data_IF_832809391857
#
_entry.id   IF_832809391857
#
_cell.length_a   1.000
_cell.length_b   1.000
_cell.length_c   1.000
_cell.angle_alpha   90.00
_cell.angle_beta   90.00
_cell.angle_gamma   90.00
#
_symmetry.space_group_name_H-M   'P 1'
#
loop_
_entity.id
_entity.type
_entity.pdbx_description
1 polymer ?
#
# COMPACT_ATOMS: atom_id res chain seq x y z
N UNK A 1 -15.60 -3.13 -27.69
CA UNK A 1 -14.17 -2.81 -26.74
C UNK A 1 -14.94 -2.98 -25.12
N UNK A 2 -14.25 -3.83 -24.74
CA UNK A 2 -14.64 -3.59 -23.15
C UNK A 2 -14.30 -2.57 -22.58
N UNK A 3 -15.08 -1.99 -21.60
CA UNK A 3 -14.61 -0.69 -20.66
C UNK A 3 -13.08 -1.52 -19.89
N UNK A 4 -12.55 -0.46 -19.51
CA UNK A 4 -11.43 -0.82 -19.01
C UNK A 4 -11.81 -0.99 -17.31
N UNK A 5 -11.10 -2.05 -16.74
CA UNK A 5 -11.75 -2.65 -15.39
C UNK A 5 -11.66 -1.32 -14.10
N UNK A 6 -13.07 -0.92 -14.20
CA UNK A 6 -13.21 0.21 -12.70
C UNK A 6 -12.46 -0.55 -11.47
N UNK A 7 -10.88 0.47 -11.10
CA UNK A 7 -10.53 -0.14 -10.12
C UNK A 7 -11.18 0.94 -9.05
N UNK A 8 -11.37 0.42 -7.75
CA UNK A 8 -12.02 1.64 -6.62
C UNK A 8 -11.14 1.33 -5.53
N UNK A 9 -10.66 2.70 -4.67
CA UNK A 9 -10.56 2.41 -3.17
C UNK A 9 -11.14 3.51 -2.51
N UNK A 10 -12.22 2.64 -1.90
CA UNK A 10 -13.32 3.61 -0.93
C UNK A 10 -13.97 4.46 -2.02
N UNK A 11 -14.48 5.66 -1.59
CA UNK A 11 -14.49 6.55 -2.31
C UNK A 11 -13.80 7.21 -3.77
N UNK A 12 -12.63 6.15 -3.88
CA UNK A 12 -11.87 7.03 -4.87
C UNK A 12 -11.60 5.60 -6.22
N UNK A 13 -11.55 6.73 -7.40
CA UNK A 13 -11.18 5.69 -8.68
C UNK A 13 -10.09 5.55 -8.72
N UNK A 14 -9.19 4.57 -8.85
CA UNK A 14 -7.99 4.33 -9.02
C UNK A 14 -7.56 4.18 -10.72
N UNK A 15 -6.68 5.06 -11.42
CA UNK A 15 -6.66 4.56 -12.35
C UNK A 15 -5.50 3.49 -12.61
N UNK A 16 -6.22 2.75 -14.16
CA UNK A 16 -5.50 1.74 -14.62
C UNK A 16 -3.78 1.47 -14.42
N UNK A 17 -3.28 2.67 -14.78
CA UNK A 17 -1.95 2.84 -14.66
C UNK A 17 -1.00 2.70 -13.21
N UNK A 18 -1.75 3.02 -12.35
CA UNK A 18 -1.42 2.59 -11.09
C UNK A 18 -1.47 1.30 -10.34
N UNK A 19 -1.97 0.23 -11.24
CA UNK A 19 -2.58 -0.89 -10.78
C UNK A 19 -1.41 -1.60 -11.46
N UNK A 20 -0.77 -2.74 -10.88
CA UNK A 20 0.52 -3.47 -11.39
C UNK A 20 -0.11 -4.95 -11.72
N UNK A 21 -0.97 -5.40 -10.92
CA UNK A 21 -1.31 -6.99 -11.09
C UNK A 21 -3.10 -7.07 -10.14
N UNK A 22 -3.56 -7.77 -10.71
CA UNK A 22 -5.02 -8.13 -11.26
C UNK A 22 -5.15 -9.39 -10.90
N UNK A 23 -6.34 -9.68 -10.30
CA UNK A 23 -7.20 -11.29 -10.66
C UNK A 23 -8.37 -11.06 -10.28
N UNK A 24 -9.24 -12.24 -10.87
CA UNK A 24 -10.91 -11.72 -10.50
C UNK A 24 -11.55 -10.77 -9.79
N UNK A 25 -10.79 -11.43 -8.26
CA UNK A 25 -11.46 -10.35 -6.81
C UNK A 25 -10.54 -9.76 -6.22
N UNK A 26 -9.50 -9.56 -6.66
CA UNK A 26 -8.58 -8.35 -6.00
C UNK A 26 -7.37 -7.76 -7.08
N UNK A 27 -6.82 -6.64 -6.57
CA UNK A 27 -5.86 -6.04 -7.26
C UNK A 27 -4.72 -5.61 -6.42
N UNK A 28 -3.74 -5.26 -6.95
CA UNK A 28 -2.49 -4.67 -6.18
C UNK A 28 -2.02 -3.25 -6.97
N UNK A 29 -1.74 -2.15 -6.08
CA UNK A 29 -1.65 -0.98 -6.55
C UNK A 29 -0.77 0.08 -5.25
N UNK A 30 -0.04 1.22 -6.03
CA UNK A 30 0.97 1.69 -5.70
C UNK A 30 0.57 2.91 -5.08
N UNK A 31 0.93 3.19 -3.78
CA UNK A 31 0.61 4.43 -3.28
C UNK A 31 0.65 5.58 -3.29
N UNK A 32 0.04 6.78 -3.39
CA UNK A 32 0.48 8.00 -3.41
C UNK A 32 1.52 8.91 -2.73
N UNK A 33 1.43 8.13 -1.32
CA UNK A 33 2.47 9.06 -0.26
C UNK A 33 3.10 7.98 0.13
N UNK A 34 4.38 7.87 0.16
CA UNK A 34 5.21 6.80 0.64
C UNK A 34 5.15 6.68 2.00
N UNK A 35 5.77 5.95 2.68
CA UNK A 35 6.25 6.10 4.27
C UNK A 35 7.36 6.90 4.68
N UNK A 36 8.28 6.74 4.30
CA UNK A 36 9.63 7.05 4.39
C UNK A 36 9.76 8.54 3.46
N UNK A 37 10.61 9.66 3.91
CA UNK A 37 10.88 10.96 3.51
C UNK A 37 12.03 10.38 2.58
N UNK A 38 12.71 10.81 1.04
CA UNK A 38 13.44 10.92 0.42
C UNK A 38 15.16 11.15 0.89
N UNK A 39 16.22 10.21 0.68
CA UNK A 39 17.55 10.22 0.80
C UNK A 39 17.78 9.40 2.02
N UNK A 40 16.94 8.85 3.25
CA UNK A 40 17.54 8.25 3.97
C UNK A 40 17.52 6.29 4.23
N UNK A 41 16.14 6.39 3.66
CA UNK A 41 16.41 4.47 3.69
C UNK A 41 15.31 4.50 2.17
N UNK A 42 16.28 4.65 1.35
CA UNK A 42 16.57 4.88 -0.48
C UNK A 42 15.18 3.97 -0.93
N UNK A 43 14.54 2.51 -0.19
CA UNK A 43 13.46 2.29 -1.19
C UNK A 43 12.46 1.35 -0.35
N UNK A 44 11.96 1.91 0.71
CA UNK A 44 10.52 1.26 1.59
C UNK A 44 9.03 1.41 0.67
N UNK A 45 9.02 0.62 -0.46
CA UNK A 45 7.62 1.04 -0.99
C UNK A 45 6.43 0.46 0.00
N UNK A 46 5.16 1.15 0.69
CA UNK A 46 4.42 0.33 1.10
C UNK A 46 3.29 0.20 -0.55
N UNK A 47 2.95 -1.20 -0.92
CA UNK A 47 1.97 -1.60 -1.80
C UNK A 47 0.36 -1.73 -1.56
N UNK A 48 -0.38 -1.79 -1.47
CA UNK A 48 -1.77 -2.14 -1.05
C UNK A 48 -2.35 -3.73 -2.03
N UNK A 49 -2.45 -4.34 -1.34
CA UNK A 49 -3.72 -5.41 -2.17
C UNK A 49 -4.94 -5.07 -1.30
N UNK A 50 -6.13 -5.08 -2.42
CA UNK A 50 -7.48 -4.56 -2.18
C UNK A 50 -8.20 -5.41 -3.17
N UNK A 51 -9.51 -5.84 -2.30
CA UNK A 51 -10.34 -6.52 -3.33
C UNK A 51 -11.21 -5.48 -3.88
N UNK A 52 -11.61 -5.56 -5.12
CA UNK A 52 -12.28 -5.27 -6.22
C UNK A 52 -13.36 -4.66 -5.98
N UNK A 53 -14.17 -5.59 -4.67
CA UNK A 53 -15.71 -5.19 -3.84
C UNK A 53 -15.31 -4.07 -2.97
N UNK A 54 -15.64 -3.01 -2.83
CA UNK A 54 -15.77 -1.91 -1.80
C UNK A 54 -15.90 -2.48 -0.54
N UNK A 55 -15.39 -3.55 0.39
CA UNK A 55 -15.93 -3.55 1.59
C UNK A 55 -14.83 -2.66 3.14
N UNK A 56 -15.75 -2.20 3.61
CA UNK A 56 -15.00 -1.51 4.91
C UNK A 56 -14.41 -2.52 5.93
N UNK A 57 -14.93 -3.73 6.24
CA UNK A 57 -14.11 -4.46 7.37
C UNK A 57 -14.31 -5.85 6.72
N UNK A 58 -12.86 -6.22 7.50
CA UNK A 58 -11.92 -7.50 6.62
C UNK A 58 -13.43 -8.77 6.85
N UNK A 59 -14.24 -8.74 7.73
CA UNK A 59 -14.97 -9.82 8.12
C UNK A 59 -16.63 -9.71 7.28
N UNK A 60 -16.70 -8.24 6.22
CA UNK A 60 -16.96 -8.46 5.26
C UNK A 60 -16.82 -8.58 4.24
N UNK A 61 -15.57 -9.72 4.57
CA UNK A 61 -15.29 -10.08 3.01
C UNK A 61 -15.74 -11.94 2.86
N UNK A 62 -16.24 -12.27 1.35
CA UNK A 62 -16.55 -13.98 1.39
C UNK A 62 -15.36 -14.74 1.95
N UNK A 63 -15.54 -15.86 1.87
CA UNK A 63 -14.23 -16.53 1.43
C UNK A 63 -13.03 -16.50 0.51
N UNK A 64 -14.10 -16.61 -0.58
CA UNK A 64 -13.41 -16.85 -1.84
C UNK A 64 -12.79 -15.35 -1.88
N UNK A 65 -13.40 -14.39 -1.46
CA UNK A 65 -12.27 -13.06 -1.50
C UNK A 65 -11.75 -12.74 -0.91
N UNK A 66 -11.65 -13.44 0.76
CA UNK A 66 -10.49 -13.84 1.93
C UNK A 66 -9.46 -14.47 1.32
N UNK A 67 -9.77 -15.56 0.18
CA UNK A 67 -8.21 -16.51 0.01
C UNK A 67 -8.01 -15.66 -1.31
N UNK A 68 -8.63 -15.26 -1.79
CA UNK A 68 -7.92 -14.34 -3.02
C UNK A 68 -7.06 -13.38 -2.76
N UNK A 69 -7.42 -12.04 -2.18
CA UNK A 69 -6.85 -11.55 -1.44
C UNK A 69 -5.45 -11.54 -0.82
N UNK A 70 -5.93 -12.91 0.31
CA UNK A 70 -4.60 -13.48 0.98
C UNK A 70 -3.42 -13.99 0.00
N UNK A 71 -3.77 -15.02 -1.29
CA UNK A 71 -3.18 -15.15 -2.33
C UNK A 71 -2.10 -14.43 -3.10
N UNK A 72 -3.05 -13.59 -3.34
CA UNK A 72 -2.54 -11.82 -4.32
C UNK A 72 -1.82 -11.68 -3.38
N UNK A 73 -1.85 -10.85 -2.45
CA UNK A 73 -1.05 -10.31 -1.43
C UNK A 73 0.18 -11.04 -0.93
N UNK A 74 0.45 -12.90 -0.86
CA UNK A 74 1.96 -13.47 -0.97
C UNK A 74 2.62 -13.39 -2.13
N UNK A 75 1.66 -13.55 -3.01
CA UNK A 75 2.63 -13.30 -4.37
C UNK A 75 3.05 -12.15 -4.70
N UNK A 76 2.38 -10.95 -4.42
CA UNK A 76 3.15 -9.35 -4.65
C UNK A 76 4.14 -9.79 -3.61
N UNK A 77 4.17 -9.84 -2.45
CA UNK A 77 5.30 -10.01 -1.51
C UNK A 77 6.30 -10.70 -1.81
N UNK A 78 6.21 -12.25 -2.49
CA UNK A 78 7.67 -12.57 -2.50
C UNK A 78 8.03 -11.67 -4.59
N UNK A 79 7.26 -11.54 -5.31
CA UNK A 79 8.02 -10.76 -6.05
C UNK A 79 8.42 -9.38 -5.26
N UNK A 80 7.79 -8.93 -4.59
CA UNK A 80 8.62 -7.36 -4.31
C UNK A 80 9.52 -7.36 -3.25
N UNK A 81 9.84 -8.36 -2.37
CA UNK A 81 10.79 -8.89 -1.46
C UNK A 81 12.25 -9.38 -2.40
N UNK A 82 12.22 -9.79 -3.45
CA UNK A 82 13.24 -9.91 -4.30
C UNK A 82 13.55 -8.93 -5.14
N UNK A 83 12.41 -8.60 -5.79
CA UNK A 83 12.81 -6.84 -6.44
C UNK A 83 13.19 -5.64 -5.84
N UNK A 84 12.87 -5.66 -4.39
CA UNK A 84 13.93 -4.43 -3.35
C UNK A 84 15.22 -5.29 -2.93
N UNK A 85 15.61 -6.76 -3.43
CA UNK A 85 16.87 -7.38 -2.82
C UNK A 85 15.97 -6.79 -0.67
N UNK A 86 14.97 -7.31 -0.57
CA UNK A 86 14.26 -7.37 1.00
C UNK A 86 14.83 -8.60 1.46
N UNK A 87 14.98 -8.66 2.90
CA UNK A 87 14.89 -9.85 3.18
C UNK A 87 13.66 -10.47 4.14
N UNK A 88 12.50 -10.08 4.36
CA UNK A 88 11.89 -10.31 4.59
C UNK A 88 10.40 -9.24 4.64
N UNK A 89 9.08 -9.88 4.63
CA UNK A 89 7.59 -8.67 4.11
C UNK A 89 7.17 -8.34 5.53
N UNK A 90 6.81 -7.25 5.91
CA UNK A 90 5.12 -7.53 6.55
C UNK A 90 4.01 -7.08 5.80
N UNK A 91 3.56 -7.82 6.49
CA UNK A 91 1.65 -7.66 5.78
C UNK A 91 0.49 -7.16 6.85
N UNK A 92 0.19 -5.81 6.77
CA UNK A 92 -0.40 -5.57 7.95
C UNK A 92 -1.50 -4.71 7.17
N UNK A 93 -2.94 -5.14 8.22
CA UNK A 93 -4.28 -4.97 7.81
C UNK A 93 -4.70 -3.92 8.85
N UNK A 94 -5.39 -3.02 8.73
CA UNK A 94 -5.83 -1.89 9.52
C UNK A 94 -7.42 -1.60 9.37
N UNK A 95 -7.43 -2.95 10.14
CA UNK A 95 -9.36 -3.50 10.33
C UNK A 95 -10.33 -2.33 11.19
N UNK A 96 -10.54 -1.40 10.51
CA UNK A 96 -11.68 -0.08 11.11
C UNK A 96 -10.99 0.98 11.67
N UNK A 97 -11.75 2.18 12.37
CA UNK A 97 -10.89 3.57 12.38
C UNK A 97 -9.99 3.32 13.48
N UNK A 98 -10.42 2.02 14.75
CA UNK A 98 -9.37 2.39 15.71
C UNK A 98 -8.58 1.61 15.56
N UNK A 99 -8.40 1.09 14.79
CA UNK A 99 -7.22 0.02 13.91
C UNK A 99 -6.56 1.23 12.70
N UNK A 100 -6.44 2.36 12.65
CA UNK A 100 -5.88 3.39 11.90
C UNK A 100 -6.41 3.14 10.85
N UNK A 101 -7.10 2.46 10.17
CA UNK A 101 -8.15 3.00 9.38
C UNK A 101 -8.64 3.96 9.22
N UNK A 102 -7.82 4.33 7.48
CA UNK A 102 -8.09 6.00 7.01
C UNK A 102 -9.42 5.85 5.65
N UNK A 103 -8.88 5.43 4.62
CA UNK A 103 -9.95 5.29 3.51
C UNK A 103 -10.77 3.73 3.52
N UNK A 104 -12.20 3.90 3.88
CA UNK A 104 -12.80 2.77 4.46
C UNK A 104 -13.19 1.79 3.24
N UNK A 105 -12.14 1.35 3.17
CA UNK A 105 -11.89 -0.18 2.24
C UNK A 105 -10.79 -1.69 2.44
N UNK A 106 -11.36 -2.43 2.83
CA UNK A 106 -10.14 -3.18 3.28
C UNK A 106 -9.22 -3.38 2.27
N UNK A 107 -8.18 -3.36 2.87
CA UNK A 107 -6.69 -3.11 2.33
C UNK A 107 -5.24 -4.09 2.93
N UNK A 108 -4.51 -4.49 2.11
CA UNK A 108 -3.30 -5.57 3.10
C UNK A 108 -2.15 -4.82 2.29
N UNK A 109 -1.48 -3.78 3.50
CA UNK A 109 -0.54 -3.23 2.98
C UNK A 109 0.56 -4.15 3.22
N UNK A 110 1.58 -4.07 2.24
CA UNK A 110 2.60 -5.30 1.56
C UNK A 110 4.01 -4.11 2.05
N UNK A 111 4.82 -4.63 2.45
CA UNK A 111 6.41 -3.78 2.76
C UNK A 111 7.14 -4.53 2.88
N UNK A 112 8.14 -4.75 2.00
CA UNK A 112 9.52 -5.24 1.97
C UNK A 112 10.26 -4.71 2.99
N UNK A 113 10.73 -5.21 3.91
CA UNK A 113 11.82 -5.03 5.07
C UNK A 113 13.33 -5.51 4.99
N UNK A 114 14.46 -4.47 5.38
CA UNK A 114 15.85 -4.69 5.60
C UNK A 114 16.30 -4.72 6.89
N UNK A 115 17.05 -4.88 7.00
CA UNK A 115 18.01 -5.08 8.03
C UNK A 115 18.16 -3.49 8.58
N UNK A 116 17.98 -2.92 9.44
CA UNK A 116 18.06 -1.25 9.34
C UNK A 116 17.37 -0.58 8.90
N UNK A 117 15.93 -1.11 8.39
CA UNK A 117 15.37 0.26 7.62
C UNK A 117 14.30 1.21 8.71
N UNK A 118 14.31 0.66 10.07
CA UNK A 118 13.76 1.30 11.03
C UNK A 118 14.82 0.89 11.75
N UNK A 119 14.96 1.95 13.12
CA UNK A 119 15.45 1.63 14.45
C UNK A 119 15.13 1.03 15.13
N UNK A 120 13.80 1.55 15.45
CA UNK A 120 12.34 0.52 16.27
C UNK A 120 11.71 -0.66 15.37
N UNK A 121 11.45 -1.57 15.26
CA UNK A 121 10.78 -2.34 14.66
C UNK A 121 9.54 -1.95 14.46
N UNK A 122 8.33 -1.37 15.58
CA UNK A 122 7.34 -0.74 15.60
C UNK A 122 7.27 0.26 15.36
N UNK A 123 8.41 1.56 15.17
CA UNK A 123 8.51 2.32 14.12
C UNK A 123 7.57 2.25 12.73
N UNK A 124 7.15 1.05 12.57
CA UNK A 124 6.24 1.52 11.08
C UNK A 124 4.95 1.07 11.55
N UNK A 125 4.42 0.99 12.90
CA UNK A 125 2.81 1.62 12.71
C UNK A 125 2.92 2.75 12.74
N UNK A 126 3.61 3.51 13.41
CA UNK A 126 3.37 4.92 13.71
C UNK A 126 3.74 5.72 12.15
N UNK A 127 4.39 4.78 11.37
CA UNK A 127 4.66 5.30 10.00
C UNK A 127 3.79 4.99 9.57
N UNK A 128 2.29 4.36 9.27
CA UNK A 128 1.51 3.36 8.77
C UNK A 128 0.13 4.23 9.11
N UNK A 129 0.41 4.96 10.44
CA UNK A 129 -0.73 5.36 10.81
C UNK A 129 -0.72 7.04 10.64
N UNK A 130 -1.58 7.57 9.58
CA UNK A 130 -2.16 8.82 9.04
C UNK A 130 -2.49 9.62 9.96
N UNK A 131 -2.92 9.50 10.98
CA UNK A 131 -3.38 10.27 11.90
C UNK A 131 -2.46 10.67 13.16
N UNK A 132 -2.06 9.92 13.69
CA UNK A 132 -0.83 10.00 14.38
C UNK A 132 0.06 11.74 13.85
N UNK A 133 0.39 10.90 12.45
CA UNK A 133 1.34 11.66 12.06
C UNK A 133 0.98 13.34 11.28
N UNK A 134 -0.90 13.39 11.34
CA UNK A 134 -1.05 14.52 10.91
C UNK A 134 -1.26 15.61 12.26
N UNK A 135 -1.08 14.76 13.17
CA UNK A 135 -1.16 15.41 14.83
C UNK A 135 0.49 15.74 14.84
N UNK A 136 1.57 14.87 14.82
CA UNK A 136 2.87 15.14 14.85
C UNK A 136 3.42 16.81 14.41
N UNK A 137 2.51 16.57 12.77
CA UNK A 137 3.04 17.60 11.66
C UNK A 137 2.19 18.72 12.22
N UNK A 138 1.28 18.66 13.06
CA UNK A 138 0.86 20.09 13.22
C UNK A 138 1.21 20.76 14.45
N UNK A 139 1.95 19.71 15.59
CA UNK A 139 3.03 20.27 16.61
C UNK A 139 4.02 20.52 16.21
N UNK A 140 4.71 19.91 14.93
CA UNK A 140 6.23 20.63 14.27
C UNK A 140 6.13 21.22 13.55
N UNK A 141 5.35 22.23 13.40
CA UNK A 141 5.31 23.09 11.85
C UNK A 141 6.57 24.00 12.33
N UNK A 142 7.79 23.64 11.50
CA UNK A 142 9.52 24.28 11.42
C UNK A 142 9.94 23.27 10.69
N UNK A 143 9.62 22.06 9.90
CA UNK A 143 10.01 20.87 9.25
C UNK A 143 9.38 20.91 7.84
N UNK A 144 8.58 21.66 6.88
CA UNK A 144 7.74 21.17 5.82
C UNK A 144 8.23 20.64 4.60
N UNK A 145 8.92 19.59 5.18
CA UNK A 145 9.96 18.68 3.59
C UNK A 145 9.53 17.73 3.27
N UNK A 146 9.17 16.77 4.12
CA UNK A 146 9.52 15.36 3.79
C UNK A 146 8.49 14.11 3.37
N UNK A 147 7.24 14.27 3.24
CA UNK A 147 6.70 13.49 2.71
C UNK A 147 5.62 14.16 1.04
N UNK A 148 6.21 13.83 0.34
CA UNK A 148 5.24 15.23 -1.25
C UNK A 148 4.50 13.86 -1.69
N UNK A 149 3.37 14.05 -1.95
CA UNK A 149 2.62 13.48 -3.03
C UNK A 149 3.15 12.80 -4.01
N UNK A 150 3.01 12.19 -4.81
CA UNK A 150 4.47 11.55 -5.57
C UNK A 150 2.99 11.82 -7.21
N UNK A 151 3.76 12.06 -8.37
CA UNK A 151 3.04 12.27 -9.33
C UNK A 151 2.68 10.92 -9.77
N UNK A 152 1.51 11.44 -10.73
CA UNK A 152 1.10 10.51 -11.45
C UNK A 152 1.91 9.37 -12.33
N UNK A 153 2.58 10.83 -13.17
CA UNK A 153 4.30 9.96 -14.20
C UNK A 153 5.01 9.04 -13.15
N UNK A 154 5.51 9.68 -11.94
CA UNK A 154 6.10 8.76 -11.22
C UNK A 154 5.52 7.11 -10.68
N UNK A 155 4.37 7.42 -10.25
CA UNK A 155 3.75 5.95 -10.13
C UNK A 155 3.31 5.55 -11.26
N UNK A 156 3.04 5.55 -12.15
CA UNK A 156 2.50 4.90 -13.68
C UNK A 156 3.85 4.05 -13.99
N UNK A 157 5.12 5.00 -13.85
CA UNK A 157 6.22 4.16 -14.10
C UNK A 157 6.73 3.05 -13.01
N UNK A 158 6.49 3.12 -12.04
CA UNK A 158 6.72 1.98 -10.94
C UNK A 158 5.42 0.77 -11.24
N UNK A 159 4.43 1.49 -11.35
CA UNK A 159 3.64 0.38 -11.48
C UNK A 159 3.56 -0.40 -12.89
N UNK A 160 4.59 0.19 -13.67
CA UNK A 160 4.69 -0.47 -14.64
C UNK A 160 6.35 -1.02 -14.59
N UNK A 161 7.38 -0.56 -13.87
CA UNK A 161 8.39 -1.62 -13.67
C UNK A 161 7.90 -3.15 -12.56
N UNK A 162 7.20 -3.35 -11.54
CA UNK A 162 6.33 -3.75 -10.99
C UNK A 162 5.57 -4.78 -11.88
N UNK A 163 4.57 -4.71 -12.77
CA UNK A 163 4.02 -5.48 -13.41
C UNK A 163 4.99 -6.08 -14.53
N UNK A 164 5.89 -6.19 -14.45
CA UNK A 164 6.79 -6.76 -15.50
C UNK A 164 7.42 -8.23 -14.39
N UNK A 165 7.12 -8.06 -13.47
CA UNK A 165 7.10 -8.74 -12.19
C UNK A 165 6.31 -10.49 -12.32
N UNK A 166 5.48 -10.71 -13.63
CA UNK A 166 3.98 -11.37 -13.62
C UNK A 166 3.92 -11.60 -15.13
#
# INVERSE_FOLDING_TARGET
>A
MEEPPLYKFGPYKIDAREVFHATPLSYAMVNLRPLLPGFLVINLRILSVCPKRVVKRFADLSSDETSDLWVTAKEVGAKLEQYHKASSITFAIQDGPQAGQTVAHVHIHVIPRKKGDFEKNDEIYDATDVKVKEKEMKEKLDLDVERKDRSMEEMAHEATEYLALF
#
